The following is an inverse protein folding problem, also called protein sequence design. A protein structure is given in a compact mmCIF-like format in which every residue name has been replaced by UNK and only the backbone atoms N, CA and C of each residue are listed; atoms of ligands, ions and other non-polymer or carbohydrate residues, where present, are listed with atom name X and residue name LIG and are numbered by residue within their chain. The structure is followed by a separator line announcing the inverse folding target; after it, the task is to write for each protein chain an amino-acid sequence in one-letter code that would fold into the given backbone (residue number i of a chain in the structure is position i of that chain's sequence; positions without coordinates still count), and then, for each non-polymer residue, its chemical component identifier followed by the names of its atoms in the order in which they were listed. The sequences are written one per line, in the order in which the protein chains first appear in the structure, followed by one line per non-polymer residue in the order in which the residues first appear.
data_IF_841453856457
#
_entry.id   IF_841453856457
#
_cell.length_a   1.000
_cell.length_b   1.000
_cell.length_c   1.000
_cell.angle_alpha   90.00
_cell.angle_beta   90.00
_cell.angle_gamma   90.00
#
_symmetry.space_group_name_H-M   'P 1'
#
loop_
_entity.id
_entity.type
_entity.pdbx_description
1 polymer ?
#
# COMPACT_ATOMS: atom_id res chain seq x y z
N UNK A 1 48.01 -0.13 -44.13
CA UNK A 1 48.40 0.92 -44.50
C UNK A 1 47.95 2.26 -44.44
N UNK A 2 48.49 3.24 -43.43
CA UNK A 2 48.16 4.83 -43.56
C UNK A 2 47.15 5.22 -41.90
N UNK A 3 47.66 5.17 -41.04
CA UNK A 3 49.06 6.41 -40.76
C UNK A 3 49.01 6.80 -39.31
N UNK A 4 50.35 6.63 -38.55
CA UNK A 4 50.41 6.49 -37.41
C UNK A 4 50.72 8.23 -37.51
N UNK A 5 49.80 9.17 -36.60
CA UNK A 5 49.96 10.74 -36.11
C UNK A 5 50.72 10.57 -34.74
N UNK A 6 52.01 10.71 -34.62
CA UNK A 6 52.89 10.57 -33.30
C UNK A 6 53.03 12.40 -33.07
N UNK A 7 52.26 12.98 -32.16
CA UNK A 7 52.34 14.48 -32.19
C UNK A 7 51.70 15.04 -30.76
N UNK A 8 52.51 14.85 -29.78
CA UNK A 8 52.65 15.72 -28.45
C UNK A 8 51.66 16.39 -28.22
N UNK A 9 51.32 16.66 -26.74
CA UNK A 9 51.41 17.29 -25.78
C UNK A 9 50.11 17.73 -25.14
N UNK A 10 48.93 17.28 -24.35
CA UNK A 10 48.09 17.57 -23.53
C UNK A 10 48.65 17.08 -22.37
N UNK A 11 48.90 18.40 -21.66
CA UNK A 11 49.16 17.92 -20.17
C UNK A 11 47.60 17.76 -19.67
N UNK A 12 47.32 16.54 -19.33
CA UNK A 12 46.11 16.87 -18.38
C UNK A 12 46.54 17.57 -17.53
N UNK A 13 44.91 18.78 -17.36
CA UNK A 13 45.33 19.39 -16.30
C UNK A 13 45.15 18.50 -14.64
N UNK A 14 46.07 19.19 -14.30
CA UNK A 14 46.19 18.08 -12.83
C UNK A 14 45.04 18.69 -11.92
N UNK A 15 44.70 17.59 -10.97
CA UNK A 15 43.04 18.53 -10.41
C UNK A 15 43.64 19.47 -9.11
N UNK A 16 42.75 20.73 -9.06
CA UNK A 16 42.96 21.25 -8.37
C UNK A 16 43.38 21.38 -6.66
N UNK A 17 44.68 21.74 -6.79
CA UNK A 17 45.58 21.61 -5.42
C UNK A 17 44.04 20.69 -4.29
N UNK A 18 44.56 19.53 -3.50
CA UNK A 18 44.25 19.04 -2.26
C UNK A 18 45.16 20.35 -1.27
N UNK A 19 44.16 20.75 -0.27
CA UNK A 19 44.21 21.58 0.68
C UNK A 19 45.98 21.33 1.39
N UNK A 20 46.53 22.23 1.37
CA UNK A 20 47.94 21.55 1.98
C UNK A 20 47.97 21.54 3.54
N UNK A 21 47.28 20.95 4.31
CA UNK A 21 47.08 20.45 5.51
C UNK A 21 46.10 20.00 5.64
N UNK A 22 46.62 18.71 6.49
CA UNK A 22 45.00 17.80 6.73
C UNK A 22 44.28 18.68 8.06
N UNK A 23 42.97 18.64 8.03
CA UNK A 23 41.90 19.19 8.96
C UNK A 23 42.60 18.50 10.54
N UNK A 24 42.72 20.12 11.36
CA UNK A 24 43.25 19.26 12.73
C UNK A 24 42.01 18.67 13.16
N UNK A 25 42.53 17.72 14.14
CA UNK A 25 41.50 17.30 15.05
C UNK A 25 40.74 17.89 15.80
N UNK A 26 40.80 19.10 15.89
CA UNK A 26 39.89 20.22 16.40
C UNK A 26 38.68 20.67 15.64
N UNK A 27 39.27 20.49 14.05
CA UNK A 27 38.05 20.89 13.18
C UNK A 27 37.28 19.51 13.01
N UNK A 28 37.79 18.39 13.10
CA UNK A 28 37.16 17.29 13.29
C UNK A 28 36.39 16.44 14.00
N UNK A 29 36.67 17.64 15.33
CA UNK A 29 35.76 16.81 16.16
C UNK A 29 35.13 17.78 15.76
N UNK A 30 34.91 19.69 15.50
CA UNK A 30 33.82 20.41 15.40
C UNK A 30 32.78 19.59 14.32
N UNK A 31 33.15 18.98 13.11
CA UNK A 31 32.32 18.94 12.29
C UNK A 31 31.50 17.21 12.89
N UNK A 32 31.94 16.53 13.73
CA UNK A 32 31.63 15.57 14.28
C UNK A 32 30.03 16.34 14.95
N UNK A 33 30.65 17.37 16.45
CA UNK A 33 29.84 17.86 16.64
C UNK A 33 28.75 18.30 15.98
N UNK A 34 28.93 18.87 15.22
CA UNK A 34 27.80 19.92 14.03
C UNK A 34 27.02 18.40 13.44
N UNK A 35 27.46 17.81 13.32
CA UNK A 35 26.73 16.17 12.74
C UNK A 35 26.06 15.74 13.71
N UNK A 36 26.01 15.28 14.91
CA UNK A 36 25.25 15.33 16.15
C UNK A 36 24.61 15.79 16.14
N UNK A 37 24.48 17.65 16.49
CA UNK A 37 23.35 18.12 16.35
C UNK A 37 22.46 18.46 15.45
N UNK A 38 22.74 18.59 13.98
CA UNK A 38 22.25 18.25 13.17
C UNK A 38 21.20 16.84 12.86
N UNK A 39 21.80 15.79 13.40
CA UNK A 39 20.75 14.79 13.93
C UNK A 39 20.00 14.62 14.72
N UNK A 40 20.34 15.38 15.93
CA UNK A 40 19.52 15.67 16.92
C UNK A 40 18.52 16.38 16.43
N UNK A 41 18.82 17.28 15.77
CA UNK A 41 17.85 18.07 15.39
C UNK A 41 16.70 17.79 14.13
N UNK A 42 16.98 16.46 13.57
CA UNK A 42 16.55 15.56 12.36
C UNK A 42 15.55 14.38 13.37
N UNK A 43 16.14 14.03 14.21
CA UNK A 43 15.33 12.96 15.69
C UNK A 43 14.45 13.66 16.11
N UNK A 44 14.40 15.06 16.27
CA UNK A 44 13.50 15.86 17.17
C UNK A 44 12.98 16.45 16.03
N UNK A 45 12.90 17.04 14.75
CA UNK A 45 12.22 17.07 13.67
C UNK A 45 10.96 15.40 13.49
N UNK A 46 11.64 14.63 13.71
CA UNK A 46 10.76 13.08 13.45
C UNK A 46 9.84 12.35 14.91
N UNK A 47 10.58 13.26 16.13
CA UNK A 47 9.73 13.02 16.97
C UNK A 47 8.68 14.18 17.59
N UNK A 48 8.77 15.11 16.96
CA UNK A 48 7.90 16.05 16.99
C UNK A 48 6.01 15.44 17.01
N UNK A 49 5.05 15.80 17.33
CA UNK A 49 3.78 15.15 17.65
C UNK A 49 3.82 15.76 16.37
N UNK A 50 3.30 14.39 15.54
CA UNK A 50 2.44 14.73 14.32
C UNK A 50 1.47 15.89 14.26
N UNK A 51 0.74 17.09 14.73
CA UNK A 51 0.21 17.87 14.69
C UNK A 51 0.50 18.90 13.27
N UNK A 52 1.01 18.21 12.40
CA UNK A 52 0.59 19.31 10.92
C UNK A 52 -0.29 18.16 10.95
N UNK A 53 -1.68 18.95 10.58
CA UNK A 53 -2.38 18.49 9.49
C UNK A 53 -1.36 18.43 7.38
N UNK A 54 -1.05 17.02 7.75
CA UNK A 54 -0.47 16.57 6.84
C UNK A 54 -2.00 16.66 5.47
N UNK A 55 -2.01 17.95 5.16
CA UNK A 55 -3.34 17.42 3.84
C UNK A 55 -2.53 16.76 2.77
N UNK A 56 -3.59 15.49 3.17
CA UNK A 56 -3.45 14.47 2.23
C UNK A 56 -3.78 14.98 1.23
N UNK A 57 -2.57 14.49 -0.13
CA UNK A 57 -3.08 14.46 -1.44
C UNK A 57 -4.36 14.77 -2.02
N UNK A 58 -5.15 15.72 -2.41
CA UNK A 58 -6.65 16.11 -2.72
C UNK A 58 -7.31 14.23 -3.07
N UNK A 59 -7.02 13.49 -3.95
CA UNK A 59 -7.17 12.10 -4.20
C UNK A 59 -6.84 10.98 -3.17
N UNK A 60 -6.06 11.16 -2.05
CA UNK A 60 -6.01 10.13 -1.14
C UNK A 60 -6.92 9.36 -0.80
N UNK A 61 -8.62 9.41 -1.02
CA UNK A 61 -9.60 8.62 -0.87
C UNK A 61 -9.75 7.60 -2.32
N UNK A 62 -8.91 8.36 -3.47
CA UNK A 62 -9.12 7.33 -4.59
C UNK A 62 -7.89 5.50 -4.11
N UNK A 63 -6.97 6.46 -3.86
CA UNK A 63 -5.55 5.31 -3.82
C UNK A 63 -6.66 4.65 -2.07
N UNK A 64 -7.21 4.94 -1.29
CA UNK A 64 -7.08 4.22 -0.16
C UNK A 64 -8.29 3.14 -0.49
N UNK A 65 -9.66 3.29 -1.47
CA UNK A 65 -10.40 2.57 -2.12
C UNK A 65 -9.84 1.11 -2.26
N UNK A 66 -9.04 1.69 -3.68
CA UNK A 66 -7.89 0.91 -4.85
C UNK A 66 -7.57 0.07 -4.15
N UNK A 67 -6.74 0.65 -3.29
CA UNK A 67 -5.82 -0.23 -2.33
C UNK A 67 -6.19 -1.73 -2.06
N UNK A 68 -7.57 -1.84 -1.65
CA UNK A 68 -8.22 -3.08 -0.98
C UNK A 68 -8.31 -4.07 -2.09
N UNK A 69 -8.69 -3.05 -3.65
CA UNK A 69 -9.12 -3.67 -4.93
C UNK A 69 -7.89 -4.69 -5.11
N UNK A 70 -6.72 -3.93 -5.05
CA UNK A 70 -5.62 -4.44 -5.10
C UNK A 70 -5.28 -5.51 -4.66
N UNK A 71 -5.01 -5.21 -3.31
CA UNK A 71 -4.87 -6.69 -2.70
C UNK A 71 -5.72 -7.49 -2.56
N UNK A 72 -6.90 -7.60 -3.00
CA UNK A 72 -8.26 -8.62 -2.90
C UNK A 72 -8.23 -9.54 -4.71
N UNK A 73 -7.33 -9.11 -5.55
CA UNK A 73 -6.23 -9.12 -6.92
C UNK A 73 -7.07 -8.81 -8.56
N UNK A 74 -7.74 -7.38 -8.06
CA UNK A 74 -8.30 -6.85 -9.14
C UNK A 74 -7.45 -6.07 -9.73
N UNK A 75 -6.85 -5.74 -11.10
CA UNK A 75 -5.94 -5.05 -11.78
C UNK A 75 -6.86 -3.72 -12.72
N UNK A 76 -5.90 -3.28 -13.52
CA UNK A 76 -6.26 -2.10 -14.52
C UNK A 76 -6.94 -2.72 -15.59
N UNK A 77 -7.34 -3.96 -15.95
CA UNK A 77 -8.31 -4.37 -16.94
C UNK A 77 -9.72 -4.55 -16.01
N UNK A 78 -9.45 -4.83 -14.79
CA UNK A 78 -10.65 -4.97 -14.12
C UNK A 78 -11.88 -3.64 -13.68
N UNK A 79 -11.16 -2.60 -13.74
CA UNK A 79 -11.79 -1.24 -13.53
C UNK A 79 -13.23 -0.65 -13.83
N UNK A 80 -13.49 -1.72 -15.02
CA UNK A 80 -14.85 -1.15 -16.11
C UNK A 80 -15.91 -2.46 -15.09
N UNK A 81 -15.48 -3.33 -15.82
CA UNK A 81 -16.34 -4.29 -14.77
C UNK A 81 -16.48 -4.68 -12.99
N UNK A 82 -15.42 -4.20 -12.61
CA UNK A 82 -15.67 -4.19 -11.18
C UNK A 82 -16.78 -2.50 -11.01
N UNK A 83 -16.49 -1.71 -11.87
CA UNK A 83 -17.91 -0.25 -11.29
C UNK A 83 -18.95 -0.73 -12.04
N UNK A 84 -19.15 -1.95 -12.85
CA UNK A 84 -20.12 -1.96 -13.56
C UNK A 84 -21.28 -3.66 -12.31
N UNK A 85 -20.17 -3.83 -11.76
CA UNK A 85 -20.42 -4.91 -11.15
C UNK A 85 -21.50 -4.41 -9.49
N UNK A 86 -20.56 -3.05 -9.53
CA UNK A 86 -21.57 -1.93 -8.35
C UNK A 86 -22.28 -1.27 -8.93
N UNK A 87 -22.65 -1.16 -10.21
CA UNK A 87 -23.98 -0.90 -10.28
C UNK A 87 -24.60 -1.22 -10.76
N UNK A 88 -24.74 -2.70 -10.64
CA UNK A 88 -26.07 -3.78 -10.50
C UNK A 88 -27.01 -3.46 -9.65
N UNK A 89 -28.53 -3.67 -9.81
CA UNK A 89 -29.57 -3.96 -8.75
C UNK A 89 -28.47 -4.47 -7.17
N UNK A 90 -29.06 -4.52 -6.25
CA UNK A 90 -28.93 -5.07 -4.80
C UNK A 90 -28.79 -6.64 -5.45
N UNK A 91 -29.86 -7.14 -5.01
CA UNK A 91 -30.27 -8.79 -5.06
C UNK A 91 -29.24 -9.41 -6.31
N UNK A 92 -29.18 -9.01 -7.75
CA UNK A 92 -28.28 -8.88 -8.58
C UNK A 92 -26.67 -9.00 -8.32
N UNK A 93 -26.38 -8.15 -7.53
CA UNK A 93 -25.00 -8.01 -7.01
C UNK A 93 -24.87 -9.07 -6.12
N UNK A 94 -25.47 -9.06 -4.91
CA UNK A 94 -25.70 -10.65 -4.32
C UNK A 94 -25.76 -12.13 -4.81
N UNK A 95 -26.30 -12.18 -5.87
CA UNK A 95 -26.63 -13.51 -6.65
C UNK A 95 -25.33 -13.73 -7.29
N UNK A 96 -24.48 -12.13 -7.94
CA UNK A 96 -23.42 -12.35 -8.67
C UNK A 96 -21.95 -13.02 -7.67
N UNK A 97 -21.88 -12.49 -6.56
CA UNK A 97 -20.71 -12.90 -4.87
C UNK A 97 -21.53 -14.34 -4.80
N UNK A 98 -22.65 -14.94 -4.89
CA UNK A 98 -22.96 -15.81 -4.31
C UNK A 98 -22.27 -17.13 -4.74
N UNK A 99 -22.33 -17.18 -6.54
CA UNK A 99 -21.92 -17.89 -7.44
C UNK A 99 -20.41 -18.18 -7.45
N UNK A 100 -19.70 -17.15 -6.85
CA UNK A 100 -18.06 -16.70 -7.10
C UNK A 100 -17.81 -18.06 -5.68
N UNK A 101 -18.24 -18.23 -4.94
CA UNK A 101 -17.57 -19.17 -4.10
C UNK A 101 -17.18 -18.54 -2.69
N UNK A 102 -16.19 -19.27 -1.81
CA UNK A 102 -16.48 -18.67 -0.41
C UNK A 102 -15.11 -17.96 -0.35
N UNK A 103 -15.14 -16.78 0.54
CA UNK A 103 -13.59 -15.80 0.71
C UNK A 103 -13.99 -15.28 2.05
N UNK A 104 -12.40 -15.39 2.96
CA UNK A 104 -12.33 -14.45 3.87
C UNK A 104 -13.27 -13.20 3.88
N UNK A 105 -12.85 -12.48 2.67
CA UNK A 105 -13.36 -10.65 2.20
C UNK A 105 -13.71 -11.21 0.72
N UNK A 106 -15.39 -10.62 1.06
CA UNK A 106 -15.76 -10.24 -0.34
C UNK A 106 -15.73 -9.93 -1.88
N UNK A 107 -14.33 -8.94 -1.63
CA UNK A 107 -14.19 -8.14 -2.34
C UNK A 107 -13.15 -9.05 -3.52
N UNK A 108 -12.76 -10.50 -2.95
CA UNK A 108 -12.10 -11.29 -3.36
C UNK A 108 -12.96 -12.37 -4.59
N UNK A 109 -14.31 -11.92 -4.37
CA UNK A 109 -14.67 -12.75 -5.33
C UNK A 109 -14.73 -11.68 -6.68
N UNK A 110 -14.38 -10.70 -6.40
CA UNK A 110 -14.70 -9.97 -7.49
C UNK A 110 -13.93 -10.07 -9.31
N UNK A 111 -12.87 -10.64 -8.99
CA UNK A 111 -12.53 -11.42 -9.96
C UNK A 111 -13.12 -12.43 -10.50
N UNK A 112 -13.52 -13.48 -9.69
CA UNK A 112 -14.32 -14.48 -10.17
C UNK A 112 -15.67 -14.11 -10.74
N UNK A 113 -16.55 -12.91 -10.31
CA UNK A 113 -17.41 -12.54 -10.43
C UNK A 113 -17.58 -12.25 -11.69
N UNK A 114 -16.59 -11.08 -11.43
CA UNK A 114 -16.45 -9.98 -13.32
C UNK A 114 -16.07 -10.84 -14.54
N UNK A 115 -15.40 -12.60 -13.88
CA UNK A 115 -14.86 -13.15 -15.17
C UNK A 115 -16.09 -13.74 -16.16
N UNK A 116 -17.34 -14.03 -15.00
CA UNK A 116 -18.50 -14.63 -15.78
C UNK A 116 -19.14 -13.53 -16.91
N UNK A 117 -18.94 -12.35 -16.40
CA UNK A 117 -20.23 -11.94 -17.31
C UNK A 117 -19.32 -10.29 -17.57
N UNK A 118 -17.74 -10.58 -17.86
CA UNK A 118 -17.03 -9.37 -18.34
C UNK A 118 -17.44 -8.39 -18.86
N UNK A 119 -17.99 -8.74 -20.25
CA UNK A 119 -18.48 -7.55 -21.37
C UNK A 119 -19.67 -6.90 -20.99
N UNK A 120 -20.46 -7.50 -20.55
CA UNK A 120 -21.49 -6.97 -20.33
C UNK A 120 -21.67 -5.52 -18.80
N UNK A 121 -20.56 -6.34 -17.75
CA UNK A 121 -20.06 -5.13 -16.43
C UNK A 121 -19.27 -4.22 -17.29
N UNK A 122 -18.49 -4.22 -17.79
CA UNK A 122 -17.27 -3.24 -18.59
C UNK A 122 -18.91 -2.47 -19.18
N UNK A 123 -19.27 -2.88 -20.33
CA UNK A 123 -20.19 -1.41 -20.59
C UNK A 123 -21.01 -0.88 -19.33
N UNK A 124 -21.97 -1.75 -18.58
CA UNK A 124 -22.55 -1.01 -17.75
C UNK A 124 -21.21 -0.16 -16.80
N UNK A 125 -20.71 -0.36 -16.56
CA UNK A 125 -19.14 0.13 -15.43
C UNK A 125 -18.68 1.18 -16.55
N UNK A 126 -18.76 1.34 -17.79
CA UNK A 126 -18.26 2.29 -18.51
C UNK A 126 -19.64 3.37 -18.32
N UNK A 127 -20.96 3.22 -18.88
CA UNK A 127 -21.86 4.27 -18.50
C UNK A 127 -21.68 4.18 -17.07
N UNK A 128 -21.59 4.19 -16.53
CA UNK A 128 -21.75 4.38 -14.79
C UNK A 128 -20.95 5.42 -14.68
N UNK A 129 -19.48 5.02 -14.69
CA UNK A 129 -18.30 6.17 -14.62
C UNK A 129 -18.30 7.23 -15.45
N UNK A 130 -19.01 7.37 -16.60
CA UNK A 130 -19.47 8.15 -17.47
C UNK A 130 -20.33 9.54 -17.25
N UNK A 131 -21.45 8.79 -16.76
CA UNK A 131 -22.58 9.52 -16.01
C UNK A 131 -22.15 10.03 -14.44
N UNK A 132 -21.08 9.68 -13.84
CA UNK A 132 -20.69 10.55 -13.16
C UNK A 132 -19.35 11.48 -13.55
N UNK A 133 -19.01 11.99 -14.71
CA UNK A 133 -18.25 12.50 -15.36
C UNK A 133 -16.92 11.85 -15.11
N UNK A 134 -16.44 10.83 -14.96
CA UNK A 134 -15.02 10.34 -14.47
C UNK A 134 -14.85 9.77 -15.78
N UNK A 135 -15.45 9.40 -16.71
CA UNK A 135 -14.82 8.70 -17.95
C UNK A 135 -15.37 9.90 -19.40
N UNK A 136 -14.32 10.10 -19.66
CA UNK A 136 -14.83 10.92 -21.60
C UNK A 136 -14.89 9.98 -22.92
N UNK A 137 -16.11 9.62 -22.87
CA UNK A 137 -16.43 8.51 -23.66
C UNK A 137 -16.27 7.27 -23.13
N UNK A 138 -15.95 6.25 -23.83
CA UNK A 138 -16.04 4.48 -22.65
C UNK A 138 -14.52 3.96 -22.84
N UNK A 139 -13.47 4.90 -22.63
CA UNK A 139 -12.57 4.49 -22.79
C UNK A 139 -11.98 4.52 -21.29
N UNK A 140 -10.70 3.84 -20.49
CA UNK A 140 -10.40 4.20 -19.30
C UNK A 140 -9.23 5.17 -20.04
N UNK A 141 -8.65 6.01 -18.83
CA UNK A 141 -7.61 7.24 -18.58
C UNK A 141 -6.43 6.60 -18.72
N UNK A 142 -5.37 6.89 -19.31
CA UNK A 142 -4.14 6.13 -19.67
C UNK A 142 -3.53 6.48 -18.33
N UNK A 143 -3.58 7.66 -17.68
CA UNK A 143 -3.16 7.46 -16.12
C UNK A 143 -3.77 6.40 -15.19
N UNK A 144 -4.73 6.23 -15.36
CA UNK A 144 -5.87 5.10 -14.47
C UNK A 144 -4.59 3.67 -14.80
N UNK A 145 -4.74 3.16 -16.49
CA UNK A 145 -3.88 2.01 -16.41
C UNK A 145 -2.62 1.78 -15.89
N UNK A 146 -2.01 3.17 -16.31
CA UNK A 146 -0.29 3.54 -15.60
C UNK A 146 -0.58 2.87 -14.31
N UNK A 147 -1.38 3.77 -12.84
CA UNK A 147 -1.81 3.92 -11.96
C UNK A 147 -2.92 3.14 -11.59
N UNK A 148 -2.55 1.36 -11.29
CA UNK A 148 -4.50 0.67 -10.88
C UNK A 148 -4.63 0.90 -10.06
N UNK A 149 -3.87 0.94 -8.89
CA UNK A 149 -4.91 1.64 -7.50
C UNK A 149 -5.55 2.58 -7.51
N UNK A 150 -4.99 3.71 -8.67
CA UNK A 150 -5.76 5.19 -8.79
C UNK A 150 -7.25 4.72 -9.20
N UNK A 151 -7.51 3.77 -10.61
CA UNK A 151 -8.63 4.01 -11.39
C UNK A 151 -9.20 2.91 -10.49
N UNK A 152 -8.90 1.74 -9.85
CA UNK A 152 -9.74 1.08 -9.07
C UNK A 152 -10.41 1.64 -8.03
N UNK A 153 -9.82 2.88 -7.39
CA UNK A 153 -11.06 3.71 -6.57
C UNK A 153 -11.83 4.07 -7.01
N UNK A 154 -11.68 4.74 -8.30
CA UNK A 154 -13.00 5.61 -9.07
C UNK A 154 -13.71 5.15 -8.68
N UNK A 155 -14.93 3.77 -8.76
CA UNK A 155 -16.30 3.16 -8.88
C UNK A 155 -16.52 3.38 -7.59
N UNK A 156 -15.69 3.13 -6.04
CA UNK A 156 -16.17 3.40 -4.97
C UNK A 156 -16.40 4.76 -4.65
N UNK A 157 -15.69 5.83 -5.25
CA UNK A 157 -15.64 7.51 -4.84
C UNK A 157 -17.21 7.92 -5.66
N UNK A 158 -17.19 6.98 -6.88
CA UNK A 158 -18.75 7.72 -7.40
C UNK A 158 -19.97 7.63 -6.47
N UNK A 159 -19.71 6.10 -5.92
CA UNK A 159 -20.48 6.10 -4.81
C UNK A 159 -20.47 6.33 -3.31
N UNK A 160 -19.31 7.50 -3.13
CA UNK A 160 -19.52 8.19 -2.03
C UNK A 160 -18.56 7.64 -1.19
N UNK A 161 -17.22 6.95 -1.22
CA UNK A 161 -16.49 6.43 -0.40
C UNK A 161 -15.48 8.04 -0.04
N UNK A 162 -15.35 7.94 0.65
CA UNK A 162 -14.83 8.79 1.84
C UNK A 162 -13.48 8.48 2.43
N UNK A 163 -11.96 8.56 2.85
CA UNK A 163 -10.59 8.20 3.25
C UNK A 163 -11.32 8.10 4.69
N UNK A 164 -11.81 8.83 5.16
CA UNK A 164 -12.56 8.72 6.79
C UNK A 164 -13.30 7.95 7.10
N UNK A 165 -14.33 7.11 5.96
CA UNK A 165 -14.64 5.75 6.15
C UNK A 165 -14.11 4.08 5.94
N UNK A 166 -12.84 4.53 5.84
CA UNK A 166 -11.52 3.84 5.21
C UNK A 166 -12.29 2.25 5.84
N UNK A 167 -11.82 2.31 7.63
CA UNK A 167 -12.25 1.36 7.89
C UNK A 167 -13.74 0.76 7.72
N UNK A 168 -14.85 1.47 8.29
CA UNK A 168 -15.61 0.86 8.05
C UNK A 168 -16.28 0.13 6.33
N UNK A 169 -15.38 0.80 5.30
CA UNK A 169 -15.27 -0.24 4.23
C UNK A 169 -14.49 -1.29 4.31
N UNK A 170 -13.69 -1.29 4.97
CA UNK A 170 -13.01 -2.51 5.09
C UNK A 170 -13.65 -3.79 5.68
N UNK A 171 -14.52 -3.25 6.61
CA UNK A 171 -15.26 -3.82 7.57
C UNK A 171 -16.68 -4.51 6.73
N UNK A 172 -17.34 -3.40 5.64
CA UNK A 172 -18.46 -4.20 4.98
C UNK A 172 -17.98 -5.44 4.29
N UNK A 173 -16.68 -5.48 3.70
CA UNK A 173 -16.14 -6.54 2.71
C UNK A 173 -15.57 -7.65 3.97
N UNK A 174 -15.61 -7.81 5.08
CA UNK A 174 -15.15 -8.75 5.77
C UNK A 174 -16.56 -9.18 6.18
N UNK A 175 -17.33 -8.81 5.86
CA UNK A 175 -18.68 -9.85 6.54
C UNK A 175 -19.21 -10.97 5.64
N UNK A 176 -19.61 -11.95 6.03
CA UNK A 176 -19.70 -12.91 5.19
C UNK A 176 -21.65 -12.36 4.47
N UNK A 177 -21.63 -13.13 3.55
CA UNK A 177 -22.36 -12.61 2.20
C UNK A 177 -23.78 -12.69 2.86
N UNK A 178 -24.25 -13.98 3.35
CA UNK A 178 -25.45 -13.89 3.82
C UNK A 178 -25.52 -12.63 4.89
N UNK A 179 -24.37 -12.09 5.49
CA UNK A 179 -25.26 -10.99 6.61
C UNK A 179 -25.34 -9.50 5.85
N UNK A 180 -24.10 -9.48 4.95
CA UNK A 180 -24.66 -8.65 4.04
C UNK A 180 -25.67 -8.19 3.05
N UNK A 181 -26.15 -9.47 2.52
CA UNK A 181 -27.24 -9.44 1.74
C UNK A 181 -28.42 -9.17 2.89
N UNK A 182 -28.69 -9.83 4.19
CA UNK A 182 -29.19 -9.24 5.02
C UNK A 182 -29.64 -7.96 5.31
N UNK A 183 -28.61 -7.06 5.61
CA UNK A 183 -28.11 -5.85 5.96
C UNK A 183 -28.84 -4.60 4.75
N UNK A 184 -29.01 -5.16 3.81
CA UNK A 184 -29.49 -4.55 2.25
C UNK A 184 -30.66 -5.26 2.17
N UNK A 185 -31.42 -5.99 2.45
CA UNK A 185 -32.74 -6.66 1.65
C UNK A 185 -33.64 -5.41 2.06
N UNK A 186 -33.36 -4.22 3.92
CA UNK A 186 -34.90 -2.97 2.89
C UNK A 186 -34.70 -2.77 2.08
N UNK A 187 -33.91 -2.60 0.82
CA UNK A 187 -33.42 -1.93 -0.17
C UNK A 187 -33.92 -3.27 -1.18
N UNK A 188 -34.22 -3.63 -1.46
CA UNK A 188 -34.62 -4.82 -1.75
C UNK A 188 -35.82 -4.89 -2.33
N UNK A 189 -37.17 -4.60 -1.28
CA UNK A 189 -38.03 -4.21 -1.55
C UNK A 189 -38.67 -2.95 -1.76
N UNK A 190 -37.72 -1.68 -2.20
CA UNK A 190 -38.12 -0.23 -2.74
C UNK A 190 -38.76 -0.61 -3.77
N UNK A 191 -39.63 0.29 -4.39
CA UNK A 191 -40.13 0.37 -5.99
C UNK A 191 -38.97 0.57 -6.76
N UNK A 192 -37.71 1.35 -6.80
CA UNK A 192 -36.73 1.58 -7.07
C UNK A 192 -35.37 0.96 -6.49
N UNK A 193 -35.01 -0.11 -7.02
CA UNK A 193 -33.92 -0.90 -6.43
C UNK A 193 -33.04 -0.37 -7.01
N UNK A 194 -32.22 0.35 -5.54
CA UNK A 194 -30.52 1.16 -5.79
C UNK A 194 -29.66 -0.04 -6.11
N UNK A 195 -29.08 0.75 -7.04
CA UNK A 195 -26.89 0.38 -7.42
C UNK A 195 -26.57 -0.24 -6.05
N UNK A 196 -25.92 -1.25 -6.18
CA UNK A 196 -25.21 -2.03 -5.07
C UNK A 196 -24.28 -1.24 -4.07
N UNK A 197 -23.61 -0.76 -5.29
CA UNK A 197 -22.53 0.91 -4.55
C UNK A 197 -22.98 2.02 -3.56
N UNK A 198 -24.44 2.32 -4.26
CA UNK A 198 -25.18 3.20 -3.22
C UNK A 198 -25.85 2.65 -1.92
N UNK A 199 -25.78 1.48 -2.18
CA UNK A 199 -26.70 0.47 -0.80
C UNK A 199 -24.84 0.19 0.03
N UNK A 200 -23.98 -0.28 -0.36
CA UNK A 200 -22.82 -0.59 0.40
C UNK A 200 -22.36 0.93 0.69
N UNK A 201 -22.63 2.14 0.12
CA UNK A 201 -22.34 3.38 1.02
C UNK A 201 -23.42 3.84 2.30
N UNK A 202 -24.20 3.52 1.74
CA UNK A 202 -25.35 3.90 2.44
C UNK A 202 -25.26 2.83 3.81
N UNK A 203 -24.99 1.78 3.74
CA UNK A 203 -25.20 0.71 4.84
C UNK A 203 -23.70 1.26 6.09
N UNK A 204 -22.35 1.83 4.95
CA UNK A 204 -21.33 1.96 5.11
C UNK A 204 -21.50 3.17 6.49
N UNK A 205 -22.15 4.17 5.51
CA UNK A 205 -22.66 5.71 6.48
C UNK A 205 -23.18 5.09 7.77
N UNK A 206 -24.37 4.49 7.50
CA UNK A 206 -25.62 3.54 8.55
C UNK A 206 -24.57 2.89 9.91
N UNK A 207 -23.74 2.22 9.41
CA UNK A 207 -23.21 1.26 10.40
C UNK A 207 -21.31 1.51 11.01
N UNK A 208 -21.30 3.08 10.59
CA UNK A 208 -19.95 3.09 10.79
C UNK A 208 -18.84 2.98 11.95
N UNK A 209 -19.64 2.77 12.82
CA UNK A 209 -19.03 2.52 14.11
C UNK A 209 -18.31 0.88 14.54
N UNK A 210 -19.64 0.12 13.99
CA UNK A 210 -19.82 -1.68 14.17
C UNK A 210 -18.59 -2.23 13.12
N UNK A 211 -18.80 -1.30 11.63
CA UNK A 211 -17.64 -1.44 10.68
C UNK A 211 -16.51 -1.29 11.02
N UNK A 212 -16.11 -0.46 11.69
CA UNK A 212 -15.13 0.93 11.21
C UNK A 212 -14.05 -0.59 12.29
N UNK A 213 -14.88 -0.84 13.41
CA UNK A 213 -14.12 -2.00 14.18
C UNK A 213 -13.92 -2.90 13.36
N UNK A 214 -14.89 -3.48 12.87
CA UNK A 214 -14.49 -5.10 12.21
C UNK A 214 -13.71 -4.77 11.17
N UNK A 215 -13.37 -3.95 10.19
CA UNK A 215 -12.66 -3.63 9.41
C UNK A 215 -11.19 -2.87 9.46
N UNK A 216 -11.27 -2.25 10.91
CA UNK A 216 -9.88 -2.28 11.44
C UNK A 216 -8.59 -3.27 12.05
N UNK A 217 -9.87 -4.57 12.51
CA UNK A 217 -9.38 -6.01 12.59
C UNK A 217 -9.55 -6.70 11.26
N UNK A 218 -9.99 -6.44 10.69
CA UNK A 218 -9.60 -7.33 9.06
C UNK A 218 -8.75 -6.72 8.44
N UNK A 219 -8.32 -5.63 8.34
CA UNK A 219 -7.12 -5.20 8.16
C UNK A 219 -5.92 -5.48 8.54
N UNK A 220 -5.76 -5.51 9.77
CA UNK A 220 -4.80 -6.10 10.64
C UNK A 220 -4.77 -7.62 10.56
N UNK A 221 -5.56 -8.51 10.67
CA UNK A 221 -5.30 -10.02 10.27
C UNK A 221 -4.69 -10.06 8.61
N UNK A 222 -5.33 -9.55 7.81
CA UNK A 222 -5.01 -9.24 6.31
C UNK A 222 -3.29 -9.12 6.07
N UNK A 223 -2.94 -7.44 6.69
CA UNK A 223 -1.47 -6.99 6.68
C UNK A 223 -0.38 -8.22 7.66
N UNK A 224 -1.18 -8.71 8.93
CA UNK A 224 0.10 -10.14 9.44
C UNK A 224 -0.20 -11.34 8.71
N UNK A 225 -1.11 -11.16 7.71
CA UNK A 225 -0.88 -12.35 6.95
C UNK A 225 0.08 -12.51 5.69
N UNK A 226 0.26 -11.12 4.86
CA UNK A 226 1.06 -10.27 3.84
C UNK A 226 2.12 -10.61 4.33
N UNK A 227 3.01 -9.83 5.84
CA UNK A 227 3.25 -9.55 6.58
C UNK A 227 4.55 -11.35 6.35
N UNK A 228 3.81 -12.23 7.17
CA UNK A 228 4.32 -13.44 7.27
C UNK A 228 4.45 -14.27 5.80
N UNK A 229 4.09 -14.07 4.72
CA UNK A 229 3.94 -14.29 3.80
C UNK A 229 5.53 -13.43 2.95
N UNK A 230 5.58 -12.44 3.42
CA UNK A 230 6.73 -11.63 2.51
C UNK A 230 8.07 -12.17 3.23
N UNK A 231 7.59 -12.71 4.50
CA UNK A 231 9.12 -13.37 5.13
C UNK A 231 9.46 -14.58 4.98
N UNK A 232 8.29 -15.38 4.71
CA UNK A 232 8.22 -16.46 4.04
C UNK A 232 9.11 -16.26 2.43
N UNK A 233 8.88 -15.59 1.55
CA UNK A 233 9.32 -15.47 0.59
C UNK A 233 10.82 -15.02 0.42
N UNK A 234 10.95 -14.22 1.73
CA UNK A 234 12.11 -13.70 1.57
C UNK A 234 13.12 -15.07 2.34
N UNK A 235 12.65 -15.67 2.93
CA UNK A 235 13.79 -16.87 3.31
C UNK A 235 13.86 -17.52 2.25
N UNK A 236 12.85 -18.24 1.99
CA UNK A 236 13.05 -18.88 0.41
C UNK A 236 13.75 -18.40 -0.82
N UNK A 237 13.68 -16.81 -0.65
CA UNK A 237 14.74 -16.64 -1.77
C UNK A 237 16.29 -16.46 -1.07
N UNK A 238 16.33 -16.17 0.12
CA UNK A 238 17.67 -16.23 0.45
C UNK A 238 18.46 -17.53 0.38
N UNK A 239 17.69 -18.93 0.38
CA UNK A 239 17.97 -20.49 -0.02
C UNK A 239 18.47 -20.78 -1.80
N UNK A 240 17.72 -19.77 -2.38
CA UNK A 240 17.81 -20.07 -3.70
C UNK A 240 19.62 -18.92 -3.90
N UNK A 241 19.72 -18.19 -3.33
CA UNK A 241 20.67 -16.92 -3.70
C UNK A 241 21.57 -16.80 -2.87
N UNK A 242 22.43 -18.30 -2.26
CA UNK A 242 23.39 -18.12 -1.07
C UNK A 242 24.59 -16.96 -1.67
N UNK A 243 25.01 -16.57 -2.84
CA UNK A 243 26.24 -15.79 -2.81
C UNK A 243 25.81 -14.51 -3.51
N UNK A 244 24.65 -14.23 -3.13
CA UNK A 244 23.93 -12.81 -3.75
C UNK A 244 24.72 -11.80 -2.23
N UNK A 245 24.99 -10.99 -2.92
CA UNK A 245 25.79 -9.71 -2.55
C UNK A 245 24.82 -8.97 -0.83
N UNK A 246 23.18 -9.07 -1.28
CA UNK A 246 23.06 -8.23 -0.49
C UNK A 246 23.60 -8.04 1.04
N UNK A 247 23.72 -9.52 2.06
CA UNK A 247 23.67 -9.59 3.26
C UNK A 247 24.96 -8.57 3.75
N UNK A 248 25.97 -8.48 2.52
CA UNK A 248 27.49 -7.95 3.51
C UNK A 248 27.14 -6.29 3.16
N UNK A 249 26.11 -5.84 2.63
CA UNK A 249 26.04 -4.43 2.03
C UNK A 249 25.65 -3.95 3.47
N UNK A 250 25.78 -2.52 3.24
CA UNK A 250 25.85 -1.56 5.06
C UNK A 250 23.85 -1.64 5.03
N UNK A 251 23.51 -1.52 6.38
CA UNK A 251 22.69 -1.25 6.67
C UNK A 251 22.07 -0.45 6.06
N UNK A 252 20.53 -0.47 5.76
CA UNK A 252 19.76 0.54 5.38
C UNK A 252 18.86 1.70 6.53
N UNK A 253 18.74 3.02 5.90
CA UNK A 253 18.53 3.72 7.07
C UNK A 253 16.84 3.20 8.11
N UNK A 254 16.17 2.37 7.10
CA UNK A 254 15.04 1.80 7.51
C UNK A 254 15.31 0.87 8.05
N UNK A 255 16.18 -0.16 7.96
CA UNK A 255 16.29 -1.61 9.06
C UNK A 255 17.31 -0.60 10.23
N UNK A 256 17.93 0.34 9.96
CA UNK A 256 18.61 0.55 11.35
C UNK A 256 17.92 1.33 12.14
N UNK A 257 16.39 2.06 11.39
CA UNK A 257 15.55 2.55 12.43
C UNK A 257 14.65 1.55 13.19
N UNK A 258 13.90 0.78 12.38
CA UNK A 258 13.37 -0.43 12.66
C UNK A 258 14.13 -1.62 13.93
N UNK A 259 15.36 -1.85 13.45
CA UNK A 259 16.19 -1.94 14.86
C UNK A 259 16.23 -1.21 16.13
N UNK A 260 16.52 0.42 15.91
CA UNK A 260 16.12 1.01 17.03
C UNK A 260 15.28 1.50 17.93
N UNK A 261 13.88 1.58 16.98
CA UNK A 261 12.72 1.11 17.83
C UNK A 261 12.32 -0.07 18.10
N UNK A 262 12.92 -1.19 17.95
CA UNK A 262 12.64 -2.66 18.42
C UNK A 262 13.02 -2.97 19.76
N UNK A 263 14.52 -2.53 19.67
CA UNK A 263 15.70 -2.77 20.80
C UNK A 263 15.05 -1.62 21.91
N UNK A 264 14.54 -0.18 21.84
CA UNK A 264 13.41 0.81 22.82
C UNK A 264 12.55 -0.06 23.25
N UNK A 265 11.60 -0.48 22.50
CA UNK A 265 10.10 -0.91 22.78
C UNK A 265 10.66 -2.61 23.46
N UNK A 266 11.55 -3.23 23.23
CA UNK A 266 11.93 -4.26 23.70
C UNK A 266 12.76 -4.27 25.87
N UNK A 267 13.48 -2.59 25.52
CA UNK A 267 14.33 -2.86 26.35
C UNK A 267 15.48 -3.49 26.43
N UNK A 268 16.14 -3.88 25.10
CA UNK A 268 16.89 -4.35 24.91
C UNK A 268 18.44 -3.56 24.21
N UNK A 269 19.79 -3.88 24.64
CA UNK A 269 20.81 -2.56 24.28
C UNK A 269 21.00 -2.50 23.05
N UNK A 270 21.20 -1.50 22.27
CA UNK A 270 21.16 -0.77 21.37
C UNK A 270 21.98 -1.75 20.45
N UNK A 271 21.87 -2.41 19.25
CA UNK A 271 22.63 -3.24 18.29
C UNK A 271 23.62 -2.69 17.15
N UNK A 272 24.87 -2.91 17.41
CA UNK A 272 25.56 -2.56 16.62
C UNK A 272 25.85 -3.12 15.34
N UNK A 273 24.81 -2.82 14.49
CA UNK A 273 24.84 -3.59 13.10
C UNK A 273 25.22 -2.91 12.17
N UNK A 274 26.14 -3.35 11.33
CA UNK A 274 26.87 -2.73 10.20
C UNK A 274 26.40 -3.05 9.00
N UNK A 275 26.30 -4.73 8.68
CA UNK A 275 25.57 -5.52 7.35
C UNK A 275 24.31 -5.49 7.69
N UNK A 276 23.70 -6.08 6.16
CA UNK A 276 22.29 -6.01 5.94
C UNK A 276 21.48 -7.15 6.67
N UNK A 277 22.54 -8.14 6.15
CA UNK A 277 22.78 -9.69 7.27
C UNK A 277 22.48 -9.92 8.26
N UNK A 278 23.20 -9.15 9.05
CA UNK A 278 23.47 -9.00 10.27
C UNK A 278 22.24 -8.55 11.40
N UNK A 279 21.73 -7.54 10.25
CA UNK A 279 20.49 -6.49 10.91
C UNK A 279 19.17 -7.61 10.45
N UNK A 280 19.01 -8.31 9.47
CA UNK A 280 17.90 -9.21 8.93
C UNK A 280 17.85 -10.39 10.19
N UNK A 281 18.96 -10.80 10.69
CA UNK A 281 18.92 -12.11 11.62
C UNK A 281 18.46 -11.67 12.86
N UNK A 282 19.44 -9.94 13.38
CA UNK A 282 19.17 -9.63 14.43
C UNK A 282 17.33 -9.45 14.66
N UNK A 283 16.72 -8.59 13.65
CA UNK A 283 15.69 -7.95 13.39
C UNK A 283 14.35 -9.47 13.48
N UNK A 284 14.61 -10.48 13.01
CA UNK A 284 14.02 -11.57 12.75
C UNK A 284 13.98 -12.42 14.35
N UNK A 285 14.94 -12.59 14.89
CA UNK A 285 15.20 -12.91 16.61
C UNK A 285 14.49 -12.38 17.41
N UNK A 286 14.59 -11.16 17.17
CA UNK A 286 13.44 -9.83 17.95
C UNK A 286 12.15 -9.41 17.76
N UNK A 287 11.69 -10.77 16.52
CA UNK A 287 10.16 -10.26 16.19
C UNK A 287 9.82 -8.96 15.69
N UNK A 288 11.05 -7.77 15.32
CA UNK A 288 10.79 -6.32 14.88
C UNK A 288 9.57 -6.04 14.72
N UNK A 289 8.41 -6.88 13.86
CA UNK A 289 7.46 -6.46 13.35
C UNK A 289 6.42 -6.20 14.62
N UNK A 290 6.49 -5.63 15.67
CA UNK A 290 5.81 -5.03 17.46
C UNK A 290 4.43 -5.22 16.65
N UNK A 291 3.75 -4.90 15.62
CA UNK A 291 2.53 -4.87 15.11
C UNK A 291 2.00 -5.75 15.33
N UNK A 292 2.58 -6.93 14.71
CA UNK A 292 2.39 -8.68 14.03
C UNK A 292 2.92 -9.69 15.21
N UNK A 293 3.49 -8.95 16.52
CA UNK A 293 4.24 -10.15 17.10
C UNK A 293 4.18 -11.52 17.75
N UNK A 294 4.06 -12.35 17.21
CA UNK A 294 4.01 -13.60 17.44
C UNK A 294 3.73 -14.09 19.10
N UNK A 295 2.35 -14.14 19.24
CA UNK A 295 1.82 -13.70 21.01
C UNK A 295 2.06 -15.78 20.90
N UNK A 296 2.87 -15.68 22.19
CA UNK A 296 3.42 -16.72 22.89
C UNK A 296 1.77 -17.98 22.99
#
# INVERSE_FOLDING_TARGET
MLKRDDGSDKESPMPPNLPPSLPSLDDIDAALAAIDDELAHIAALLDAPADTEVTCHPHHHWWTAGGLAIACGLGSPDMLAAAGLLARPWPAFCAHLAEAGEDECLLQRFPAAIARDRAALEEAGAALLHDHGLLIGTELPPRWRAAPKFGLGAPFVAFGFDAADRDAWDGIWALPLSDLAALGTAFADSAVVPAAGMVLATLVARHRVELGARGAHARHRRAAVAYRDDCARFAAWRVDHPDHPWPSRLVNARQGHLARTTAAALGLPMPALVRRGDAAVWLDAHDANLRFTKED
#
